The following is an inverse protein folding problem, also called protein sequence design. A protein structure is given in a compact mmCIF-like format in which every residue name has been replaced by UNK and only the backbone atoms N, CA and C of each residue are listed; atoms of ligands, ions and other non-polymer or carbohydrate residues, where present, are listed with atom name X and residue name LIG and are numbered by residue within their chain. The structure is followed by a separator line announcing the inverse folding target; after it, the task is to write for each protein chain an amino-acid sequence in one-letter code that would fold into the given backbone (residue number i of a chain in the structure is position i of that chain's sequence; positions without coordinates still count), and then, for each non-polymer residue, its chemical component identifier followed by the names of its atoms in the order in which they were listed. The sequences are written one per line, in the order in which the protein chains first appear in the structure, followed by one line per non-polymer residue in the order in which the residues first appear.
data_IF_308467703766
#
_entry.id   IF_308467703766
#
_cell.length_a   1.000
_cell.length_b   1.000
_cell.length_c   1.000
_cell.angle_alpha   90.00
_cell.angle_beta   90.00
_cell.angle_gamma   90.00
#
_symmetry.space_group_name_H-M   'P 1'
#
loop_
_entity.id
_entity.type
_entity.pdbx_description
1 polymer ?
#
# COMPACT_ATOMS: atom_id res chain seq x y z
N UNK A 1 7.91 8.97 -0.22
CA UNK A 1 6.78 9.17 0.06
C UNK A 1 6.22 8.17 1.28
N UNK A 2 5.37 8.91 2.44
CA UNK A 2 4.92 7.31 3.45
C UNK A 2 3.65 7.95 3.77
N UNK A 3 2.72 7.07 3.64
CA UNK A 3 1.30 7.06 4.04
C UNK A 3 1.19 6.67 5.39
N UNK A 4 0.28 6.80 6.23
CA UNK A 4 0.09 5.97 7.34
C UNK A 4 -1.80 5.36 7.06
N UNK A 5 -2.09 4.19 6.60
CA UNK A 5 -3.52 3.51 6.66
C UNK A 5 -3.74 3.11 7.75
N UNK A 6 -5.15 3.55 8.60
CA UNK A 6 -5.84 3.12 9.56
C UNK A 6 -6.93 2.10 9.24
N UNK A 7 -7.04 1.19 9.84
CA UNK A 7 -8.03 -0.05 9.75
C UNK A 7 -8.61 -0.17 10.31
N UNK A 8 -10.35 0.13 10.50
CA UNK A 8 -11.19 0.20 11.42
C UNK A 8 -12.19 -1.01 11.52
N UNK A 9 -11.88 -1.89 12.83
CA UNK A 9 -12.86 -3.33 12.85
C UNK A 9 -13.51 -3.24 13.88
N UNK A 10 -14.97 -3.44 13.42
CA UNK A 10 -15.96 -3.28 14.80
C UNK A 10 -15.98 -4.82 15.68
N UNK A 11 -15.52 -6.12 14.84
CA UNK A 11 -15.49 -7.52 15.79
C UNK A 11 -14.03 -7.63 16.14
N UNK A 12 -13.66 -8.38 17.07
CA UNK A 12 -12.27 -8.67 17.15
C UNK A 12 -11.62 -9.58 16.05
N UNK A 13 -10.88 -9.84 15.72
CA UNK A 13 -9.88 -10.42 14.75
C UNK A 13 -8.76 -11.00 14.81
N UNK A 14 -8.18 -12.18 14.48
CA UNK A 14 -6.78 -12.67 14.34
C UNK A 14 -5.83 -12.17 13.70
N UNK A 15 -4.81 -11.61 13.99
CA UNK A 15 -3.79 -11.31 13.21
C UNK A 15 -2.54 -12.48 12.85
N UNK A 16 -2.31 -13.16 11.95
CA UNK A 16 -1.72 -14.62 12.46
C UNK A 16 -0.20 -13.92 11.61
N UNK A 17 1.11 -15.13 12.40
CA UNK A 17 1.67 -14.82 12.33
C UNK A 17 2.51 -14.62 10.72
N UNK A 18 1.83 -15.62 9.96
CA UNK A 18 2.72 -15.89 8.70
C UNK A 18 1.54 -14.41 7.59
N UNK A 19 1.16 -13.60 8.44
CA UNK A 19 0.33 -12.36 7.75
C UNK A 19 1.02 -12.11 6.37
N UNK A 20 2.38 -11.74 6.67
CA UNK A 20 3.22 -10.86 5.52
C UNK A 20 2.80 -10.82 4.02
N UNK A 21 2.48 -12.34 3.96
CA UNK A 21 2.33 -12.62 2.35
C UNK A 21 0.81 -12.56 1.58
N UNK A 22 -0.16 -12.88 2.54
CA UNK A 22 -1.59 -11.73 2.48
C UNK A 22 -1.84 -10.44 2.39
N UNK A 23 -0.58 -9.79 3.05
CA UNK A 23 -0.59 -8.10 3.45
C UNK A 23 -0.05 -7.69 2.07
N UNK A 24 0.98 -8.38 1.87
CA UNK A 24 1.17 -7.53 0.48
C UNK A 24 0.41 -7.98 -0.71
N UNK A 25 -0.13 -8.71 -0.93
CA UNK A 25 -1.00 -9.07 -1.76
C UNK A 25 -2.20 -8.39 -1.80
N UNK A 26 -2.84 -8.13 -0.78
CA UNK A 26 -3.62 -7.07 -0.55
C UNK A 26 -3.38 -5.86 -1.21
N UNK A 27 -2.10 -5.38 -0.50
CA UNK A 27 -2.11 -3.70 -1.54
C UNK A 27 -1.48 -3.52 -2.85
N UNK A 28 -1.08 -4.82 -2.87
CA UNK A 28 -1.31 -5.08 -4.94
C UNK A 28 -2.49 -5.02 -5.65
N UNK A 29 -3.61 -5.88 -4.90
CA UNK A 29 -4.80 -5.80 -5.37
C UNK A 29 -5.29 -4.53 -5.33
N UNK A 30 -5.01 -3.49 -4.24
CA UNK A 30 -5.42 -2.12 -3.90
C UNK A 30 -4.53 -1.15 -4.92
N UNK A 31 -3.58 -1.30 -5.34
CA UNK A 31 -2.21 -0.28 -6.53
C UNK A 31 -3.12 -0.82 -7.55
N UNK A 32 -3.41 -2.20 -8.07
CA UNK A 32 -4.20 -2.64 -9.51
C UNK A 32 -5.75 -1.83 -9.65
N UNK A 33 -6.67 -1.72 -8.31
CA UNK A 33 -8.01 -1.46 -8.26
C UNK A 33 -7.50 0.37 -8.68
N UNK A 34 -6.91 1.51 -8.26
CA UNK A 34 -6.30 2.23 -8.24
C UNK A 34 -5.40 2.81 -9.83
N UNK A 35 -4.78 1.72 -10.30
CA UNK A 35 -3.96 2.28 -11.68
C UNK A 35 -3.38 0.85 -11.84
N UNK A 36 -4.39 0.49 -13.02
CA UNK A 36 -3.71 -0.86 -13.71
C UNK A 36 -2.13 -0.26 -13.90
N UNK A 37 -1.89 0.57 -14.59
CA UNK A 37 -0.53 0.88 -15.09
C UNK A 37 0.95 0.43 -14.03
N UNK A 38 0.21 1.09 -13.24
CA UNK A 38 1.47 1.12 -11.90
C UNK A 38 1.50 -0.38 -11.43
N UNK A 39 0.10 -0.72 -11.49
CA UNK A 39 0.40 -2.55 -10.93
C UNK A 39 0.49 -3.58 -11.89
N UNK A 40 0.86 -3.03 -13.72
CA UNK A 40 1.19 -3.39 -14.72
C UNK A 40 3.03 -3.42 -14.30
N UNK A 41 3.44 -2.38 -14.43
CA UNK A 41 5.29 -2.18 -13.70
C UNK A 41 5.44 -2.83 -12.25
N UNK A 42 4.50 -2.88 -11.71
CA UNK A 42 4.96 -3.63 -10.40
C UNK A 42 5.07 -5.03 -10.93
N UNK A 43 4.41 -5.78 -11.85
CA UNK A 43 4.13 -7.22 -12.14
C UNK A 43 5.55 -7.42 -13.30
N UNK A 44 6.34 -6.43 -14.18
CA UNK A 44 7.25 -6.80 -14.99
C UNK A 44 8.10 -6.30 -14.72
N UNK A 45 8.34 -5.39 -13.62
CA UNK A 45 9.77 -4.87 -13.59
C UNK A 45 10.06 -4.88 -11.55
N UNK A 46 10.06 -5.63 -11.19
CA UNK A 46 9.90 -5.77 -9.80
C UNK A 46 10.80 -4.34 -8.87
N UNK A 47 11.77 -4.38 -9.90
CA UNK A 47 13.20 -3.06 -9.46
C UNK A 47 12.48 -1.68 -9.85
N UNK A 48 11.13 -2.11 -10.70
CA UNK A 48 11.22 -0.34 -10.99
C UNK A 48 10.05 0.32 -10.28
N UNK A 49 9.32 -0.33 -9.44
CA UNK A 49 8.64 0.53 -8.21
C UNK A 49 8.83 -0.03 -6.84
N UNK A 50 9.61 0.84 -6.01
CA UNK A 50 10.21 0.39 -4.62
C UNK A 50 9.52 0.93 -3.95
N UNK A 51 7.97 0.22 -2.98
CA UNK A 51 7.51 0.11 -1.71
C UNK A 51 7.86 -0.78 -0.67
N UNK A 52 7.25 -0.37 0.20
CA UNK A 52 8.08 -1.09 1.67
C UNK A 52 6.43 -0.94 2.54
N UNK A 53 6.48 -2.00 3.25
CA UNK A 53 5.33 -2.22 4.43
C UNK A 53 5.58 -2.29 5.38
N UNK A 54 5.21 -1.78 6.56
CA UNK A 54 6.08 -1.82 8.15
C UNK A 54 4.73 -3.54 8.65
N UNK A 55 5.11 -4.06 9.65
CA UNK A 55 4.48 -4.55 10.30
C UNK A 55 2.56 -4.12 11.05
N UNK A 56 1.81 -4.91 10.88
CA UNK A 56 0.44 -4.18 11.62
C UNK A 56 0.30 -3.65 13.09
N UNK A 57 0.16 -2.69 13.39
CA UNK A 57 0.12 -1.99 14.66
C UNK A 57 -1.21 -2.04 15.58
N UNK A 58 -1.61 -2.87 16.04
CA UNK A 58 -2.91 -2.92 16.51
C UNK A 58 -2.88 -1.99 17.81
N UNK A 59 -3.95 -1.15 17.55
CA UNK A 59 -3.78 -0.20 18.87
C UNK A 59 -5.69 -0.56 19.68
N UNK A 60 -5.01 -0.88 21.10
CA UNK A 60 -5.69 -1.32 22.44
C UNK A 60 -5.01 -2.44 22.43
N UNK A 61 -6.50 -3.32 22.94
CA UNK A 61 -6.29 -4.72 23.96
C UNK A 61 -5.86 -5.82 22.76
N UNK A 62 -4.85 -6.67 22.95
CA UNK A 62 -4.41 -7.49 22.44
C UNK A 62 -4.03 -8.99 23.35
N UNK A 63 -4.19 -9.82 22.57
CA UNK A 63 -3.57 -11.25 23.77
C UNK A 63 -3.17 -12.40 22.15
N UNK A 64 -1.70 -12.49 22.71
CA UNK A 64 -0.95 -13.96 21.98
C UNK A 64 -1.86 -14.85 22.05
N UNK A 65 -1.51 -15.95 21.12
CA UNK A 65 -2.42 -16.70 20.63
C UNK A 65 -1.65 -17.87 20.10
N UNK A 66 -1.57 -19.15 19.78
CA UNK A 66 -0.83 -20.12 19.02
C UNK A 66 -0.45 -19.69 17.93
N UNK A 67 -1.88 -19.15 17.57
CA UNK A 67 -2.05 -18.91 15.73
C UNK A 67 -1.76 -17.61 15.44
N UNK A 68 -1.74 -16.54 16.37
CA UNK A 68 -1.12 -15.28 16.10
C UNK A 68 -1.83 -14.00 17.41
N UNK A 69 -2.21 -12.74 16.74
CA UNK A 69 -2.41 -12.27 17.77
C UNK A 69 -3.81 -11.62 17.90
N UNK A 70 -4.51 -11.96 18.70
CA UNK A 70 -5.91 -11.94 18.84
C UNK A 70 -5.94 -10.35 19.12
N UNK A 71 -6.81 -9.40 18.08
CA UNK A 71 -7.34 -7.96 18.26
C UNK A 71 -8.34 -7.69 19.15
N UNK A 72 -8.84 -6.88 20.01
CA UNK A 72 -10.22 -6.84 19.69
C UNK A 72 -10.57 -5.81 19.22
N UNK A 73 -11.87 -5.11 19.20
CA UNK A 73 -12.39 -4.46 18.33
C UNK A 73 -12.03 -3.08 18.17
N UNK A 74 -11.72 -2.61 17.22
CA UNK A 74 -10.79 -1.44 17.11
C UNK A 74 -9.87 -1.38 16.18
N UNK A 75 -8.55 -0.40 16.21
CA UNK A 75 -7.88 0.41 15.23
C UNK A 75 -7.03 -0.72 14.75
N UNK A 76 -6.28 -1.13 12.94
CA UNK A 76 -4.85 -1.55 13.23
C UNK A 76 -4.17 -0.36 12.59
N UNK A 77 -3.02 0.19 12.71
CA UNK A 77 -2.22 0.88 11.58
C UNK A 77 -1.26 0.35 10.95
N UNK A 78 -0.83 0.58 9.91
CA UNK A 78 -0.04 0.17 8.76
C UNK A 78 0.87 1.22 8.10
N UNK A 79 2.02 1.84 7.44
CA UNK A 79 2.49 1.84 6.86
C UNK A 79 3.03 1.84 5.98
N UNK A 80 2.94 2.52 4.53
CA UNK A 80 3.19 2.47 3.47
C UNK A 80 4.35 3.40 3.17
N UNK A 81 5.38 2.99 2.19
CA UNK A 81 6.28 3.64 2.51
C UNK A 81 6.64 4.01 0.51
N UNK A 82 6.85 4.76 -0.56
CA UNK A 82 7.60 4.29 -1.20
C UNK A 82 8.53 5.31 -1.52
N UNK A 83 9.73 5.62 -2.93
CA UNK A 83 10.52 6.12 -3.35
C UNK A 83 10.04 6.52 -4.62
N UNK A 84 8.85 6.27 -5.12
CA UNK A 84 8.21 6.71 -6.29
C UNK A 84 7.24 8.24 -5.68
N UNK A 85 7.17 9.24 -6.58
CA UNK A 85 7.16 10.58 -6.46
C UNK A 85 5.79 10.42 -7.60
N UNK A 86 4.65 11.29 -6.78
CA UNK A 86 3.58 11.60 -7.92
C UNK A 86 4.24 12.82 -8.69
N UNK A 87 4.41 11.84 -10.01
CA UNK A 87 5.28 12.98 -11.04
C UNK A 87 3.31 13.40 -10.99
N UNK A 88 3.16 14.69 -11.12
CA UNK A 88 1.82 15.45 -11.44
C UNK A 88 1.49 15.40 -13.03
N UNK A 89 0.34 15.68 -13.06
CA UNK A 89 -0.38 15.30 -14.38
C UNK A 89 0.54 16.80 -14.87
N UNK A 90 1.01 15.93 -15.82
CA UNK A 90 1.83 16.74 -17.03
C UNK A 90 0.40 17.52 -18.45
N UNK A 91 0.12 18.60 -17.33
CA UNK A 91 -0.49 19.81 -18.02
C UNK A 91 0.82 20.12 -18.94
N UNK A 92 1.58 19.51 -19.74
CA UNK A 92 2.63 20.35 -20.58
C UNK A 92 1.73 20.52 -22.26
N UNK A 93 1.07 21.66 -21.50
CA UNK A 93 0.35 23.03 -22.51
C UNK A 93 1.01 22.84 -23.84
N UNK A 94 0.22 23.11 -25.03
CA UNK A 94 0.84 23.23 -26.16
C UNK A 94 1.78 24.15 -26.52
N UNK A 95 3.04 23.53 -26.89
CA UNK A 95 4.06 23.90 -27.33
C UNK A 95 4.46 23.46 -28.61
N UNK A 96 3.32 23.70 -29.48
CA UNK A 96 3.73 22.98 -31.10
C UNK A 96 5.05 23.71 -31.70
N UNK A 97 6.25 22.99 -31.90
CA UNK A 97 7.27 23.75 -32.27
C UNK A 97 6.86 24.06 -33.67
N UNK A 98 6.61 25.33 -34.22
CA UNK A 98 6.85 25.47 -35.40
C UNK A 98 8.02 25.82 -35.74
N UNK A 99 8.91 24.64 -36.77
CA UNK A 99 10.09 24.60 -37.68
C UNK A 99 9.43 25.08 -39.19
N UNK A 100 9.44 26.32 -39.75
CA UNK A 100 9.48 26.74 -40.77
C UNK A 100 10.17 27.87 -40.92
N UNK A 101 11.63 27.64 -41.25
CA UNK A 101 13.01 28.84 -42.12
C UNK A 101 13.80 27.83 -41.99
#
# INVERSE_FOLDING_TARGET
MRIKLTLHFKRPFLIPYNYPRPLYGFVINAINLGDERIAKRLRDNKKDVKFVLSKLYPVGKTRRTEKGILVEPGTVELYFGTTERVEGCDCSDDRRGRRWS
#
